data_IF_655513124659
#
_entry.id   IF_655513124659
#
_cell.length_a   1.000
_cell.length_b   1.000
_cell.length_c   1.000
_cell.angle_alpha   90.00
_cell.angle_beta   90.00
_cell.angle_gamma   90.00
#
_symmetry.space_group_name_H-M   'P 1'
#
loop_
_entity.id
_entity.type
_entity.pdbx_description
1 polymer ?
#
# COMPACT_ATOMS: atom_id res chain seq x y z
N UNK A 1 -7.99 -5.29 -11.07
CA UNK A 1 -8.31 -4.13 -10.24
C UNK A 1 -10.11 -3.83 -10.08
N UNK A 2 -10.60 -4.91 -11.26
CA UNK A 2 -11.96 -4.88 -11.01
C UNK A 2 -12.68 -5.91 -9.35
N UNK A 3 -12.62 -6.77 -9.50
CA UNK A 3 -12.97 -7.23 -8.15
C UNK A 3 -12.43 -6.37 -6.90
N UNK A 4 -11.55 -5.85 -6.70
CA UNK A 4 -10.69 -4.95 -5.10
C UNK A 4 -11.71 -4.20 -5.24
N UNK A 5 -11.88 -3.49 -7.12
CA UNK A 5 -13.15 -1.72 -6.74
C UNK A 5 -14.65 -2.18 -6.23
N UNK A 6 -14.77 -3.69 -6.68
CA UNK A 6 -16.19 -4.20 -5.90
C UNK A 6 -16.47 -4.41 -4.36
N UNK A 7 -14.94 -4.86 -4.52
CA UNK A 7 -14.98 -5.51 -2.92
C UNK A 7 -14.81 -4.14 -1.67
N UNK A 8 -14.20 -2.85 -2.23
CA UNK A 8 -13.54 -1.74 -1.53
C UNK A 8 -15.09 -0.50 -1.15
N UNK A 9 -15.81 -0.73 -3.01
CA UNK A 9 -16.89 -0.05 -2.62
C UNK A 9 -17.92 -0.58 -1.72
N UNK A 10 -17.95 -1.78 -1.27
CA UNK A 10 -18.52 -2.62 0.13
C UNK A 10 -18.29 -2.74 1.04
N UNK A 11 -16.73 -2.78 1.58
CA UNK A 11 -16.35 -3.10 2.84
C UNK A 11 -15.65 -1.24 3.35
N UNK A 12 -15.73 -0.69 2.86
CA UNK A 12 -15.42 0.71 3.11
C UNK A 12 -15.66 0.95 4.38
N UNK A 13 -16.75 1.06 5.03
CA UNK A 13 -17.01 1.32 6.47
C UNK A 13 -16.22 0.52 7.59
N UNK A 14 -15.84 -1.00 7.24
CA UNK A 14 -15.39 -2.08 7.87
C UNK A 14 -14.08 -1.76 7.71
N UNK A 15 -13.50 -1.48 6.42
CA UNK A 15 -12.31 -1.43 6.63
C UNK A 15 -11.57 -0.02 7.19
N UNK A 16 -12.18 0.81 7.06
CA UNK A 16 -11.97 2.03 8.46
C UNK A 16 -12.40 1.90 9.60
N UNK A 17 -13.02 0.71 10.02
CA UNK A 17 -13.49 -0.04 11.71
C UNK A 17 -11.80 -0.88 11.79
N UNK A 18 -10.80 -1.60 10.75
CA UNK A 18 -10.31 -2.22 10.84
C UNK A 18 -8.68 -1.26 11.07
N UNK A 19 -8.84 -0.02 10.26
CA UNK A 19 -7.37 0.77 10.35
C UNK A 19 -7.53 1.34 11.58
N UNK A 20 -8.44 1.84 12.30
CA UNK A 20 -8.55 2.61 13.60
C UNK A 20 -8.08 1.13 14.56
N UNK A 21 -7.86 -0.08 14.51
CA UNK A 21 -8.12 -0.86 15.82
C UNK A 21 -7.01 -1.98 15.34
N UNK A 22 -6.49 -2.20 14.10
CA UNK A 22 -5.58 -3.19 14.07
C UNK A 22 -4.24 -2.60 14.21
N UNK A 23 -3.30 -3.23 14.89
CA UNK A 23 -2.02 -2.76 15.86
C UNK A 23 -0.85 -2.84 14.85
N UNK A 24 -0.76 -3.27 13.34
CA UNK A 24 0.04 -3.50 12.64
C UNK A 24 -0.19 -2.05 11.91
N UNK A 25 -1.29 -0.94 12.00
CA UNK A 25 -1.24 0.04 11.24
C UNK A 25 -0.51 1.29 11.92
N UNK A 26 0.02 1.03 13.09
CA UNK A 26 0.89 1.83 13.80
C UNK A 26 2.44 1.72 13.10
N UNK A 27 3.08 -0.13 12.56
CA UNK A 27 3.87 -0.41 12.08
C UNK A 27 3.96 -0.25 10.65
N UNK A 28 2.91 0.28 10.16
CA UNK A 28 2.68 0.90 8.44
C UNK A 28 3.17 2.20 8.55
N UNK A 29 2.60 3.10 9.22
CA UNK A 29 2.74 4.34 9.25
C UNK A 29 3.86 4.68 9.95
N UNK A 30 4.81 4.33 10.60
CA UNK A 30 6.27 4.23 11.12
C UNK A 30 7.04 4.06 10.26
N UNK A 31 6.96 2.56 9.34
CA UNK A 31 7.73 2.24 8.13
C UNK A 31 7.55 3.12 6.94
N UNK A 32 6.42 3.57 6.88
CA UNK A 32 6.20 4.53 5.92
C UNK A 32 6.43 5.90 5.88
N UNK A 33 6.42 6.19 7.47
CA UNK A 33 7.21 7.58 7.25
C UNK A 33 8.96 7.82 7.14
N UNK A 34 9.07 6.53 7.61
CA UNK A 34 11.02 6.09 7.67
C UNK A 34 11.38 6.20 5.68
N UNK A 35 10.68 5.65 5.51
CA UNK A 35 10.61 5.76 3.73
C UNK A 35 10.67 7.10 3.02
N UNK A 36 9.36 7.67 3.17
CA UNK A 36 9.30 9.01 2.40
C UNK A 36 10.11 10.05 3.27
N UNK A 37 11.17 9.58 4.30
CA UNK A 37 12.04 10.65 4.91
C UNK A 37 11.55 12.36 4.84
N UNK A 38 12.36 13.28 4.46
CA UNK A 38 12.07 14.45 4.76
C UNK A 38 11.20 14.62 3.06
N UNK A 39 9.92 15.75 3.17
CA UNK A 39 9.13 15.30 1.89
C UNK A 39 8.76 17.01 2.57
N UNK A 40 9.58 17.73 2.74
CA UNK A 40 8.95 19.58 3.13
C UNK A 40 9.18 19.89 1.94
N UNK A 41 7.78 20.88 1.54
CA UNK A 41 7.90 21.36 -0.11
C UNK A 41 7.83 20.33 -1.28
N UNK A 42 7.43 19.53 -1.24
CA UNK A 42 7.36 18.40 -2.06
C UNK A 42 5.66 18.04 -2.89
N UNK A 43 5.46 17.63 -4.08
CA UNK A 43 4.59 17.80 -5.08
C UNK A 43 4.52 15.97 -5.08
N UNK A 44 3.52 15.53 -4.35
CA UNK A 44 3.17 13.91 -4.15
C UNK A 44 2.21 13.45 -5.07
N UNK A 45 2.01 12.32 -5.18
CA UNK A 45 1.14 11.61 -6.48
C UNK A 45 0.62 10.37 -5.51
N UNK A 46 -0.40 10.27 -4.55
CA UNK A 46 -0.78 9.10 -3.34
C UNK A 46 -1.54 8.21 -4.73
N UNK A 47 -1.32 6.62 -4.61
CA UNK A 47 -1.74 5.94 -5.15
C UNK A 47 -2.32 5.02 -5.08
N UNK A 48 -3.64 4.58 -5.13
CA UNK A 48 -4.95 3.91 -4.15
C UNK A 48 -4.78 4.71 -2.51
N UNK A 49 -5.29 6.08 -3.04
CA UNK A 49 -4.97 6.93 -1.79
C UNK A 49 -6.42 6.29 -0.89
N UNK A 50 -7.45 5.91 -1.02
CA UNK A 50 -8.25 4.95 -0.76
C UNK A 50 -9.35 6.26 -0.13
N UNK A 51 -9.81 6.58 1.71
CA UNK A 51 -10.35 7.37 2.16
C UNK A 51 -9.44 8.27 2.34
N UNK A 52 -8.15 8.74 1.87
CA UNK A 52 -7.68 9.34 1.99
C UNK A 52 -6.43 9.71 3.12
N UNK A 53 -6.03 8.79 3.80
CA UNK A 53 -5.50 8.41 5.06
C UNK A 53 -3.87 8.91 5.09
N UNK A 54 -3.14 8.08 4.36
CA UNK A 54 -2.01 7.99 4.26
C UNK A 54 -1.79 9.51 3.01
N UNK A 55 -2.69 10.20 2.07
CA UNK A 55 -2.47 11.64 1.59
C UNK A 55 -2.99 12.57 2.91
N UNK A 56 -3.58 12.65 3.87
CA UNK A 56 -3.52 13.36 5.37
C UNK A 56 -1.79 13.03 5.95
N UNK A 57 -1.58 12.31 5.90
CA UNK A 57 -0.45 11.99 6.37
C UNK A 57 0.64 12.97 5.94
N UNK A 58 0.95 12.44 4.41
CA UNK A 58 1.69 13.41 3.70
C UNK A 58 1.57 14.47 3.95
N UNK A 59 0.94 15.17 3.93
CA UNK A 59 0.20 16.75 3.82
C UNK A 59 0.72 17.14 5.66
N UNK A 60 0.33 16.55 6.46
CA UNK A 60 0.66 17.17 8.40
C UNK A 60 2.46 16.91 8.37
N UNK A 61 2.85 15.60 7.12
CA UNK A 61 4.50 15.54 7.26
C UNK A 61 4.97 16.68 6.54
N UNK A 62 4.45 17.54 5.90
CA UNK A 62 5.22 19.01 5.36
C UNK A 62 5.07 18.92 3.44
N UNK A 63 4.76 18.37 2.90
CA UNK A 63 4.11 17.81 1.67
C UNK A 63 3.66 18.70 0.70
N UNK A 64 3.98 19.91 0.27
CA UNK A 64 3.35 21.12 -0.50
C UNK A 64 1.88 20.78 -0.83
N UNK A 65 2.30 19.96 -1.21
CA UNK A 65 0.48 19.59 -2.39
C UNK A 65 0.45 17.92 -2.38
N UNK A 66 -0.62 17.42 -2.07
CA UNK A 66 -0.87 15.90 -2.01
C UNK A 66 -2.07 15.96 -3.17
N UNK A 67 -1.97 15.21 -4.01
CA UNK A 67 -3.15 14.64 -5.04
C UNK A 67 -3.12 13.07 -4.67
N UNK A 68 -4.32 12.91 -4.78
CA UNK A 68 -4.83 11.18 -4.22
C UNK A 68 -5.58 11.15 -5.18
N UNK A 69 -5.11 9.61 -5.99
CA UNK A 69 -6.13 8.79 -6.85
C UNK A 69 -6.49 7.69 -6.09
N UNK A 70 -7.66 6.68 -6.56
CA UNK A 70 -8.43 5.84 -5.85
C UNK A 70 -9.11 5.09 -7.23
N UNK A 71 -9.02 4.24 -7.74
CA UNK A 71 -10.25 2.93 -8.61
C UNK A 71 -11.90 3.18 -7.79
N UNK A 72 -11.97 3.87 -7.04
CA UNK A 72 -13.22 3.42 -5.78
C UNK A 72 -13.99 4.61 -5.56
N UNK A 73 -15.01 4.57 -6.44
CA UNK A 73 -15.80 5.83 -6.34
C UNK A 73 -16.30 6.05 -4.74
N UNK A 74 -16.44 5.31 -4.30
CA UNK A 74 -16.39 5.73 -2.41
C UNK A 74 -15.65 5.90 -1.78
N UNK A 75 -14.59 5.29 -2.27
CA UNK A 75 -13.28 5.85 -1.04
C UNK A 75 -12.81 7.54 -1.59
N UNK A 76 -12.98 7.60 -3.05
CA UNK A 76 -12.93 8.97 -3.19
C UNK A 76 -14.14 9.75 -2.44
N UNK A 77 -15.21 9.59 -2.45
CA UNK A 77 -16.51 10.37 -1.74
C UNK A 77 -16.24 10.49 -0.40
N UNK A 78 -15.88 9.78 0.33
CA UNK A 78 -15.31 9.60 1.79
C UNK A 78 -14.02 10.87 1.88
N UNK A 79 -13.36 10.35 1.04
CA UNK A 79 -11.79 11.32 0.99
C UNK A 79 -11.85 12.55 1.19
N UNK A 80 -12.93 13.35 0.29
CA UNK A 80 -13.59 14.53 -0.23
C UNK A 80 -14.47 15.16 0.97
N UNK A 81 -14.94 14.18 1.93
CA UNK A 81 -15.52 14.62 3.17
C UNK A 81 -14.96 15.07 4.67
N UNK A 82 -13.72 14.77 4.29
CA UNK A 82 -12.39 15.36 5.76
C UNK A 82 -12.44 17.04 4.57
N UNK A 83 -12.29 17.71 3.95
CA UNK A 83 -12.47 18.59 3.75
C UNK A 83 -10.84 19.43 4.10
N UNK A 84 -9.81 18.73 3.69
CA UNK A 84 -8.85 18.68 3.79
C UNK A 84 -7.75 19.54 3.19
N UNK A 85 -8.49 20.20 2.12
CA UNK A 85 -7.86 20.69 0.72
C UNK A 85 -6.98 19.66 -0.05
N UNK A 86 -7.40 18.37 -0.07
CA UNK A 86 -6.26 17.52 -0.97
C UNK A 86 -6.99 17.51 -2.11
N UNK A 87 -6.21 17.29 -3.60
CA UNK A 87 -6.91 16.61 -4.23
C UNK A 87 -7.32 15.74 -4.76
N UNK A 88 -8.68 14.96 -4.79
CA UNK A 88 -8.63 13.97 -4.84
C UNK A 88 -9.75 13.46 -6.36
N UNK A 89 -9.01 11.94 -7.11
CA UNK A 89 -10.26 11.95 -8.15
C UNK A 89 -9.76 10.49 -8.14
N UNK A 90 -10.89 9.64 -9.08
CA UNK A 90 -11.55 8.67 -9.39
C UNK A 90 -10.63 8.23 -10.26
N UNK A 91 -9.68 6.94 -10.42
CA UNK A 91 -8.73 7.06 -11.88
C UNK A 91 -7.90 5.60 -10.89
N UNK A 92 -8.08 4.51 -12.36
CA UNK A 92 -7.34 3.33 -12.42
C UNK A 92 -6.17 3.48 -12.79
N UNK A 93 -5.32 3.17 -11.85
CA UNK A 93 -3.93 3.15 -11.45
C UNK A 93 -3.33 2.50 -13.07
N UNK A 94 -4.04 1.25 -12.90
CA UNK A 94 -3.08 0.61 -14.56
C UNK A 94 -3.45 1.17 -15.42
N UNK A 95 -4.44 2.11 -15.76
CA UNK A 95 -4.71 2.55 -17.19
C UNK A 95 -4.82 4.40 -17.52
N UNK A 96 -4.42 4.96 -16.20
CA UNK A 96 -4.67 6.55 -15.75
C UNK A 96 -3.21 7.44 -17.15
N UNK A 97 -2.22 6.71 -17.31
CA UNK A 97 -1.14 7.17 -17.88
C UNK A 97 -0.32 8.10 -16.87
N UNK A 98 -0.12 9.42 -17.26
CA UNK A 98 0.50 10.61 -17.18
C UNK A 98 -0.34 11.79 -16.76
N UNK A 99 -0.26 11.72 -15.53
CA UNK A 99 -1.99 12.83 -15.46
C UNK A 99 -0.89 14.09 -14.48
N UNK A 100 0.71 13.76 -14.28
CA UNK A 100 1.41 15.21 -14.07
C UNK A 100 2.83 14.93 -14.07
N UNK A 101 3.59 15.76 -12.87
CA UNK A 101 4.82 15.47 -12.92
C UNK A 101 5.36 16.16 -11.29
N UNK A 102 5.39 14.79 -10.52
CA UNK A 102 5.65 14.90 -9.05
C UNK A 102 7.09 14.88 -8.71
N UNK A 103 7.23 14.94 -7.22
CA UNK A 103 8.17 15.14 -7.05
C UNK A 103 8.86 13.30 -6.22
N UNK A 104 7.31 12.35 -5.78
CA UNK A 104 7.79 11.39 -5.07
C UNK A 104 6.17 11.16 -5.41
N UNK A 105 6.28 9.77 -5.88
CA UNK A 105 5.10 9.20 -5.88
C UNK A 105 5.00 8.41 -4.46
N UNK A 106 3.70 7.98 -4.29
CA UNK A 106 3.50 6.93 -3.02
C UNK A 106 2.24 5.48 -3.66
N UNK A 107 2.57 4.65 -3.01
CA UNK A 107 1.41 3.85 -3.28
C UNK A 107 0.89 2.76 -2.44
N UNK A 108 0.60 2.70 -0.84
CA UNK A 108 -0.13 1.93 -0.04
C UNK A 108 -0.90 1.01 -0.16
N UNK A 109 -0.60 -0.37 -0.26
CA UNK A 109 -1.42 -1.54 -0.82
C UNK A 109 -1.97 -1.21 -1.77
N UNK A 110 -1.38 -0.52 -3.12
CA UNK A 110 -1.72 -0.73 -4.54
C UNK A 110 -1.34 -2.36 -5.42
N UNK A 111 -0.22 -2.38 -5.15
CA UNK A 111 0.76 -3.24 -6.06
C UNK A 111 0.19 -4.61 -5.65
N UNK A 112 -0.44 -5.07 -4.47
CA UNK A 112 -1.04 -6.53 -4.21
C UNK A 112 -2.29 -6.67 -4.76
N UNK A 113 -3.10 -5.46 -5.76
CA UNK A 113 -4.43 -5.69 -6.01
C UNK A 113 -3.70 -6.08 -7.64
N UNK A 114 -3.01 -5.97 -8.16
CA UNK A 114 -2.76 -6.68 -9.58
C UNK A 114 -2.88 -7.63 -9.85
N UNK A 115 -4.09 -8.02 -10.61
CA UNK A 115 -4.24 -9.28 -10.77
C UNK A 115 -3.50 -10.04 -11.88
N UNK A 116 -2.55 -9.65 -12.20
CA UNK A 116 -1.55 -10.12 -13.22
C UNK A 116 -0.69 -9.41 -13.25
N UNK A 117 0.75 -10.33 -13.92
CA UNK A 117 1.73 -9.75 -13.50
C UNK A 117 2.02 -8.36 -15.07
N UNK A 118 1.00 -8.27 -15.82
CA UNK A 118 0.64 -7.03 -17.05
C UNK A 118 0.45 -6.25 -15.74
N UNK A 119 -0.80 -5.95 -15.80
CA UNK A 119 -1.17 -5.39 -14.61
C UNK A 119 -0.30 -4.89 -13.54
N UNK A 120 0.54 -5.43 -12.98
CA UNK A 120 1.58 -4.89 -11.82
C UNK A 120 2.67 -4.00 -12.96
N UNK A 121 2.92 -4.36 -13.81
CA UNK A 121 3.75 -3.59 -14.81
C UNK A 121 3.40 -2.11 -15.16
N UNK A 122 2.09 -2.25 -15.50
CA UNK A 122 1.02 -1.25 -16.10
C UNK A 122 0.93 -0.32 -14.77
N UNK A 123 0.68 -0.83 -13.19
CA UNK A 123 1.11 -0.07 -12.52
C UNK A 123 2.34 1.09 -11.95
N UNK A 124 3.33 0.23 -12.01
CA UNK A 124 4.82 0.52 -11.74
C UNK A 124 5.20 1.95 -13.11
N UNK A 125 4.39 1.47 -14.34
CA UNK A 125 4.94 2.69 -15.31
C UNK A 125 3.83 3.68 -15.21
N UNK A 126 2.70 3.54 -14.50
CA UNK A 126 2.33 4.56 -14.48
C UNK A 126 2.35 5.43 -13.30
N UNK A 127 2.95 4.54 -12.17
CA UNK A 127 3.86 5.41 -11.33
C UNK A 127 5.24 6.09 -11.86
N UNK A 128 6.40 5.72 -12.51
CA UNK A 128 7.06 6.05 -13.18
C UNK A 128 7.01 7.09 -14.16
N UNK A 129 5.39 7.01 -14.68
CA UNK A 129 5.09 8.35 -16.29
C UNK A 129 5.16 9.75 -15.41
N UNK A 130 4.83 9.42 -13.92
CA UNK A 130 3.87 10.60 -12.63
C UNK A 130 5.34 11.12 -12.25
N UNK A 131 6.41 10.68 -12.58
CA UNK A 131 7.87 11.41 -11.60
C UNK A 131 8.50 12.04 -12.11
N UNK A 132 8.91 13.15 -11.92
CA UNK A 132 9.81 13.82 -12.75
C UNK A 132 11.22 13.35 -12.58
N UNK A 133 12.17 13.92 -13.24
CA UNK A 133 13.88 13.09 -13.22
C UNK A 133 14.30 13.04 -11.93
N UNK A 134 14.67 12.23 -11.37
CA UNK A 134 15.25 11.73 -10.24
C UNK A 134 14.18 11.66 -8.88
N UNK A 135 13.05 11.38 -9.38
CA UNK A 135 11.50 11.31 -8.30
C UNK A 135 12.12 10.02 -7.70
N UNK A 136 10.78 9.71 -7.01
CA UNK A 136 10.93 8.39 -5.98
C UNK A 136 9.55 8.12 -5.71
N UNK A 137 9.82 6.93 -6.00
CA UNK A 137 8.85 5.84 -5.53
C UNK A 137 8.36 5.56 -4.13
N UNK A 138 7.34 5.36 -3.39
CA UNK A 138 7.42 4.77 -2.18
C UNK A 138 6.52 3.76 -2.05
N UNK A 139 6.71 2.88 -1.75
CA UNK A 139 5.50 1.65 -1.82
C UNK A 139 5.42 0.87 -0.67
N UNK A 140 4.23 0.20 0.20
CA UNK A 140 3.80 -0.89 0.82
C UNK A 140 3.03 -1.59 0.15
N UNK A 141 3.56 -2.55 0.54
CA UNK A 141 2.64 -4.12 -0.11
C UNK A 141 2.75 -5.28 0.20
N UNK A 142 2.03 -6.52 0.20
CA UNK A 142 2.22 -7.87 0.31
C UNK A 142 4.07 -8.30 0.33
N UNK A 143 3.90 -9.12 1.68
CA UNK A 143 5.51 -9.50 1.38
C UNK A 143 5.52 -10.50 0.52
N UNK A 144 7.01 -10.70 -0.30
CA UNK A 144 7.01 -11.94 -1.05
C UNK A 144 7.41 -13.03 -0.43
N UNK A 145 8.00 -12.79 1.00
CA UNK A 145 8.94 -13.42 1.68
C UNK A 145 7.76 -14.22 2.95
N UNK A 146 6.24 -13.84 2.54
CA UNK A 146 5.49 -14.43 3.62
C UNK A 146 5.04 -15.47 3.61
N UNK A 147 5.34 -16.45 4.42
CA UNK A 147 4.73 -17.56 4.47
C UNK A 147 3.46 -18.41 5.69
N UNK A 148 2.37 -18.42 5.04
CA UNK A 148 1.53 -18.32 5.59
C UNK A 148 1.65 -19.78 6.68
N UNK A 149 2.38 -20.91 6.05
CA UNK A 149 2.80 -22.45 7.32
C UNK A 149 3.48 -21.67 8.24
N UNK A 150 4.14 -20.78 8.41
CA UNK A 150 4.93 -20.17 9.83
C UNK A 150 3.98 -19.05 10.81
N UNK A 151 3.17 -18.91 9.99
CA UNK A 151 1.36 -18.41 11.10
C UNK A 151 0.82 -17.33 10.29
N UNK A 152 -0.20 -17.31 11.39
CA UNK A 152 -1.44 -16.36 10.74
C UNK A 152 -0.96 -14.79 11.24
N UNK A 153 -1.36 -13.71 10.63
CA UNK A 153 -1.78 -12.46 10.61
C UNK A 153 -2.85 -11.96 11.61
N UNK A 154 -3.86 -13.10 12.03
CA UNK A 154 -4.70 -12.75 12.66
C UNK A 154 -5.04 -11.74 13.89
N UNK A 155 -3.83 -12.07 14.57
CA UNK A 155 -2.97 -11.24 15.69
C UNK A 155 -3.20 -9.50 15.23
N UNK A 156 -2.99 -9.34 13.85
CA UNK A 156 -2.54 -8.26 13.78
C UNK A 156 -3.52 -7.54 12.88
N UNK A 157 -4.63 -8.44 12.97
CA UNK A 157 -5.82 -7.59 12.10
C UNK A 157 -6.09 -8.03 10.44
N UNK A 158 -5.70 -9.04 10.41
CA UNK A 158 -5.92 -9.88 8.96
C UNK A 158 -5.26 -11.46 8.84
N UNK A 159 -6.60 -12.07 8.81
CA UNK A 159 -6.52 -13.38 8.63
C UNK A 159 -6.30 -13.83 7.08
N UNK A 160 -5.42 -14.55 6.56
CA UNK A 160 -5.18 -15.47 5.78
C UNK A 160 -5.87 -16.39 5.54
N UNK A 161 -6.55 -17.56 4.76
CA UNK A 161 -7.25 -18.37 4.52
C UNK A 161 -6.60 -19.67 3.53
N UNK A 162 -6.39 -19.10 2.55
CA UNK A 162 -5.47 -19.74 1.62
C UNK A 162 -4.08 -19.21 0.71
N UNK A 163 -3.98 -19.48 0.01
CA UNK A 163 -2.33 -19.03 -1.07
C UNK A 163 -2.94 -20.04 -2.36
N UNK A 164 -3.64 -19.80 -3.37
CA UNK A 164 -3.77 -20.50 -4.85
C UNK A 164 -2.17 -20.04 -5.33
N UNK A 165 -1.28 -20.74 -6.06
CA UNK A 165 -0.79 -20.52 -6.69
C UNK A 165 -0.96 -19.92 -8.07
N UNK A 166 -0.58 -18.84 -9.12
CA UNK A 166 -0.67 -18.61 -10.00
C UNK A 166 1.06 -17.89 -10.73
N UNK A 167 0.93 -17.92 -11.87
CA UNK A 167 2.21 -17.28 -12.65
C UNK A 167 2.65 -16.07 -11.56
N UNK A 168 4.01 -16.48 -11.18
CA UNK A 168 4.89 -15.62 -10.17
C UNK A 168 4.34 -14.73 -9.28
N UNK A 169 3.36 -15.95 -8.51
CA UNK A 169 3.10 -15.56 -7.41
C UNK A 169 2.31 -16.59 -7.00
N UNK A 170 1.42 -15.93 -5.76
CA UNK A 170 -0.03 -16.45 -5.36
C UNK A 170 -1.04 -15.49 -5.05
N UNK A 171 -2.11 -15.98 -5.52
CA UNK A 171 -3.82 -15.26 -5.24
C UNK A 171 -4.05 -15.76 -3.79
N UNK A 172 -4.00 -14.63 -2.98
CA UNK A 172 -4.71 -15.06 -1.50
C UNK A 172 -5.93 -14.40 -1.33
N UNK A 173 -6.55 -15.41 -0.46
CA UNK A 173 -8.05 -14.82 -0.09
C UNK A 173 -8.20 -14.74 1.39
N UNK A 174 -8.47 -13.45 2.26
CA UNK A 174 -8.46 -13.47 3.17
C UNK A 174 -9.30 -12.11 3.85
N UNK A 175 -9.27 -11.99 5.27
CA UNK A 175 -10.33 -11.53 5.28
C UNK A 175 -9.86 -10.51 6.33
N UNK A 176 -10.35 -8.93 6.53
CA UNK A 176 -9.84 -7.79 7.90
C UNK A 176 -10.73 -8.32 9.09
N UNK A 177 -9.65 -8.59 10.49
CA UNK A 177 -10.82 -8.73 11.48
C UNK A 177 -11.22 -7.23 11.89
N UNK A 178 -12.42 -6.56 11.54
CA UNK A 178 -13.73 -5.77 11.29
C UNK A 178 -14.59 -6.63 12.13
N UNK A 179 -15.74 -5.58 12.29
CA UNK A 179 -16.67 -6.08 12.77
C UNK A 179 -17.88 -5.31 11.85
N UNK A 180 -18.53 -6.17 11.12
CA UNK A 180 -18.00 -7.72 11.70
C UNK A 180 -16.87 -8.16 10.16
N UNK A 181 -16.39 -9.03 10.17
CA UNK A 181 -15.34 -9.18 9.51
C UNK A 181 -15.13 -8.94 7.75
N UNK A 182 -14.17 -8.40 6.89
CA UNK A 182 -14.52 -8.24 5.71
C UNK A 182 -13.51 -9.14 4.61
N UNK A 183 -13.98 -9.78 3.94
CA UNK A 183 -13.23 -10.85 3.35
C UNK A 183 -12.87 -10.02 1.79
N UNK A 184 -11.67 -10.10 1.38
CA UNK A 184 -10.97 -9.73 0.65
C UNK A 184 -10.16 -10.49 -0.60
N UNK A 185 -9.56 -10.39 -1.49
CA UNK A 185 -8.35 -10.91 -2.42
C UNK A 185 -7.28 -10.01 -2.35
N UNK A 186 -6.00 -10.48 -2.40
CA UNK A 186 -4.97 -10.20 -2.73
C UNK A 186 -4.05 -10.95 -3.64
N UNK A 187 -2.96 -10.57 -4.33
CA UNK A 187 -1.89 -11.02 -4.84
C UNK A 187 -0.36 -11.10 -4.13
N UNK A 188 0.14 -12.06 -3.79
CA UNK A 188 1.52 -11.98 -3.37
C UNK A 188 2.42 -12.49 -4.44
N UNK A 189 3.02 -11.27 -4.92
CA UNK A 189 3.89 -11.51 -6.40
C UNK A 189 5.14 -11.75 -5.48
N UNK A 190 6.19 -13.01 -6.20
CA UNK A 190 7.78 -12.86 -6.18
C UNK A 190 8.23 -11.64 -6.08
N UNK A 191 9.63 -11.07 -5.71
CA UNK A 191 10.18 -10.77 -5.65
C UNK A 191 10.79 -10.30 -6.29
N UNK A 192 11.54 -10.97 -7.75
CA UNK A 192 11.63 -10.82 -8.73
C UNK A 192 10.46 -10.40 -9.65
N UNK A 193 9.23 -10.55 -9.45
CA UNK A 193 8.11 -10.14 -10.57
C UNK A 193 7.93 -8.67 -10.05
N UNK A 194 8.04 -7.97 -9.24
CA UNK A 194 8.62 -6.77 -8.75
C UNK A 194 9.31 -5.97 -9.46
N UNK A 195 10.56 -6.15 -8.89
CA UNK A 195 11.88 -6.33 -9.28
C UNK A 195 11.50 -5.79 -11.20
N UNK A 196 11.17 -6.66 -12.20
CA UNK A 196 11.54 -6.79 -13.11
C UNK A 196 10.46 -5.53 -13.84
N UNK A 197 9.26 -5.26 -12.91
CA UNK A 197 8.22 -4.67 -13.05
C UNK A 197 8.80 -3.25 -13.18
N UNK A 198 9.74 -3.12 -12.00
CA UNK A 198 10.30 -1.77 -11.61
C UNK A 198 11.28 -1.07 -12.85
N UNK A 199 12.18 -2.38 -13.16
CA UNK A 199 13.15 -2.09 -14.31
C UNK A 199 12.46 -2.09 -15.20
N UNK A 200 12.10 -2.60 -15.73
CA UNK A 200 10.86 -2.14 -17.22
C UNK A 200 10.20 -0.86 -17.47
N UNK A 201 9.85 -0.19 -15.96
CA UNK A 201 9.03 0.99 -15.89
C UNK A 201 10.09 1.68 -15.82
N UNK A 202 11.39 1.67 -15.74
CA UNK A 202 12.50 2.66 -16.14
C UNK A 202 13.02 2.83 -14.26
N UNK A 203 13.03 2.11 -13.23
CA UNK A 203 13.69 2.34 -12.27
C UNK A 203 15.06 1.69 -12.08
N UNK A 204 15.83 2.35 -12.01
CA UNK A 204 16.99 2.56 -11.53
C UNK A 204 17.84 1.68 -10.15
N UNK A 205 16.88 1.68 -9.41
CA UNK A 205 17.43 1.27 -8.25
C UNK A 205 15.78 0.32 -7.02
N UNK A 206 15.45 -0.84 -6.56
CA UNK A 206 14.62 -1.25 -6.00
C UNK A 206 15.05 -1.70 -4.83
N UNK A 207 14.65 -0.79 -3.97
CA UNK A 207 15.07 -1.05 -2.20
C UNK A 207 14.32 -1.75 -1.65
N UNK A 208 13.83 -2.49 -1.06
CA UNK A 208 13.41 -3.79 -0.18
C UNK A 208 13.34 -2.80 1.42
N UNK A 209 11.94 -2.42 2.07
CA UNK A 209 12.36 -2.02 3.49
C UNK A 209 11.63 -2.72 4.69
N UNK A 210 12.14 -3.18 5.81
CA UNK A 210 11.70 -4.20 6.50
C UNK A 210 10.76 -3.64 7.57
N UNK A 211 9.08 -3.77 7.80
CA UNK A 211 8.63 -3.09 8.27
C UNK A 211 9.75 -2.88 9.67
N UNK A 212 8.40 -1.21 10.55
CA UNK A 212 9.74 -0.40 11.02
C UNK A 212 8.43 -0.97 12.12
N UNK A 213 9.13 -1.26 13.75
CA UNK A 213 7.99 -1.80 14.75
C UNK A 213 8.94 -0.63 15.85
N UNK A 214 8.40 0.31 16.04
CA UNK A 214 8.98 1.33 17.18
C UNK A 214 9.02 0.83 18.54
N UNK A 215 9.82 1.75 19.34
CA UNK A 215 9.92 0.77 20.71
C UNK A 215 8.72 1.77 21.48
N UNK A 216 8.13 2.90 21.10
CA UNK A 216 6.52 2.86 21.61
C UNK A 216 5.63 1.53 21.44
N UNK A 217 5.40 0.91 19.85
CA UNK A 217 5.08 0.04 19.91
C UNK A 217 5.15 -1.19 20.24
N UNK A 218 6.60 -1.31 20.54
CA UNK A 218 7.28 -2.89 21.31
C UNK A 218 6.64 -2.71 22.85
N UNK A 219 6.97 -1.40 23.54
CA UNK A 219 6.41 -1.34 25.07
C UNK A 219 4.67 -1.64 25.23
N UNK A 220 3.70 -0.81 24.38
CA UNK A 220 2.58 -0.65 24.94
C UNK A 220 1.96 -2.14 24.65
N UNK A 221 2.12 -2.89 23.02
CA UNK A 221 1.63 -4.38 23.46
C UNK A 221 2.56 -5.45 24.30
N UNK A 222 3.56 -5.32 24.61
CA UNK A 222 4.44 -6.24 25.36
C UNK A 222 4.99 -7.13 25.01
N UNK A 223 6.23 -7.87 26.08
CA UNK A 223 6.98 -8.66 25.37
C UNK A 223 6.62 -9.77 24.94
N UNK A 224 7.03 -9.99 23.03
CA UNK A 224 6.84 -11.07 22.27
C UNK A 224 5.63 -11.19 21.34
N UNK A 225 5.14 -9.73 21.57
CA UNK A 225 3.33 -9.51 20.70
C UNK A 225 4.28 -9.67 19.18
N UNK A 226 5.30 -8.96 18.91
CA UNK A 226 5.41 -8.58 17.14
C UNK A 226 6.51 -9.58 16.99
N UNK A 227 6.95 -10.85 17.92
CA UNK A 227 8.05 -11.72 17.04
C UNK A 227 6.88 -12.66 16.02
N UNK A 228 6.05 -13.06 15.83
CA UNK A 228 5.89 -13.09 14.42
C UNK A 228 5.87 -12.39 13.50
N UNK A 229 5.27 -11.28 13.84
CA UNK A 229 5.41 -9.95 12.68
C UNK A 229 6.83 -9.69 12.12
N UNK A 230 7.97 -9.76 13.20
CA UNK A 230 9.69 -9.75 12.80
C UNK A 230 10.00 -10.70 11.96
N UNK A 231 9.79 -12.28 12.21
CA UNK A 231 10.22 -13.04 11.57
C UNK A 231 8.98 -13.56 10.13
N UNK A 232 8.00 -13.28 10.21
CA UNK A 232 7.53 -13.72 8.69
C UNK A 232 5.92 -12.60 8.78
N UNK A 233 6.47 -11.33 8.45
CA UNK A 233 5.99 -10.55 8.24
C UNK A 233 4.82 -10.45 6.99
N UNK A 234 3.46 -10.09 6.81
CA UNK A 234 2.94 -10.41 5.62
C UNK A 234 2.90 -9.13 4.83
N UNK A 235 3.49 -8.18 5.31
CA UNK A 235 3.83 -6.78 4.72
C UNK A 235 5.50 -5.61 4.59
N UNK A 236 5.56 -5.42 3.85
CA UNK A 236 6.87 -4.80 3.60
C UNK A 236 6.64 -3.49 2.37
N UNK A 237 7.46 -2.54 3.21
CA UNK A 237 7.88 -1.02 2.13
C UNK A 237 8.64 -1.77 1.18
N UNK A 238 9.05 -1.00 0.10
CA UNK A 238 10.15 -1.07 -1.08
C UNK A 238 9.89 0.74 -1.89
N UNK A 239 10.88 0.89 -1.94
CA UNK A 239 11.29 2.52 -2.48
C UNK A 239 11.90 2.12 -3.67
N UNK A 240 12.05 2.69 -4.96
CA UNK A 240 12.38 2.59 -6.37
C UNK A 240 12.68 4.26 -6.48
N UNK A 241 13.72 4.29 -7.76
CA UNK A 241 14.42 5.77 -8.21
C UNK A 241 14.60 5.68 -9.72
N UNK A 242 14.14 6.70 -9.91
CA UNK A 242 14.50 6.74 -11.68
C UNK A 242 15.60 7.59 -12.00
#
# INVERSE_FOLDING_TARGET
MKESKEVYERISEQFEDFTARASQRKVEVDTFRSMVGNIEGLHILDLACGHGFFSRQLKDWGAAKVHGVDISENMIYQARQANDGIAYEVRDVAKMGRIGAYDMVTAAWLFNYASSVDELSKMFQSAADNLKPGGQLVAYTANPSFELRKGNFTRYGIEVFDETPVAGGFRCNAQFMSSPPAPFTYYRWEQGVYEEAARVAGFNQLTWVAPLISEHSRTSMGAGYWQLFERNSLQIGLTCRK
#
